data_IF_858003047590
#
_entry.id   IF_858003047590
#
_cell.length_a   1.000
_cell.length_b   1.000
_cell.length_c   1.000
_cell.angle_alpha   90.00
_cell.angle_beta   90.00
_cell.angle_gamma   90.00
#
_symmetry.space_group_name_H-M   'P 1'
#
loop_
_entity.id
_entity.type
_entity.pdbx_description
1 polymer ?
#
# COMPACT_ATOMS: atom_id res chain seq x y z
N UNK A 1 -15.36 7.48 34.21
CA UNK A 1 -14.39 6.68 34.12
C UNK A 1 -15.02 7.04 32.45
N UNK A 2 -13.85 7.33 31.35
CA UNK A 2 -14.56 7.61 30.09
C UNK A 2 -14.33 6.64 29.02
N UNK A 3 -14.97 6.48 28.58
CA UNK A 3 -14.93 5.04 27.52
C UNK A 3 -14.07 5.59 26.34
N UNK A 4 -13.25 5.81 25.93
CA UNK A 4 -12.25 5.99 24.80
C UNK A 4 -12.54 4.26 23.60
N UNK A 5 -13.86 4.48 23.90
CA UNK A 5 -13.51 3.28 22.78
C UNK A 5 -13.14 4.03 21.32
N UNK A 6 -12.06 3.08 20.84
CA UNK A 6 -11.59 3.17 19.48
C UNK A 6 -12.37 3.72 18.67
N UNK A 7 -12.35 4.95 17.42
CA UNK A 7 -13.11 4.92 16.55
C UNK A 7 -12.95 4.16 15.62
N UNK A 8 -14.16 3.51 15.66
CA UNK A 8 -14.00 2.48 14.18
C UNK A 8 -13.97 3.03 13.14
N UNK A 9 -12.66 2.30 12.76
CA UNK A 9 -12.28 2.25 11.45
C UNK A 9 -13.06 2.57 10.04
N UNK A 10 -13.37 3.40 9.61
CA UNK A 10 -14.18 3.30 8.16
C UNK A 10 -13.55 3.52 7.29
N UNK A 11 -14.29 2.79 5.61
CA UNK A 11 -13.44 2.95 4.30
C UNK A 11 -13.83 4.41 4.39
N UNK A 12 -12.16 5.06 3.28
CA UNK A 12 -12.15 6.51 2.86
C UNK A 12 -13.07 6.57 1.67
N UNK A 13 -13.81 7.31 2.44
CA UNK A 13 -15.35 7.92 1.76
C UNK A 13 -15.53 8.17 0.32
N UNK A 14 -14.16 9.12 0.16
CA UNK A 14 -13.86 9.44 -1.37
C UNK A 14 -13.47 9.02 -2.35
N UNK A 15 -15.04 8.88 -3.09
CA UNK A 15 -15.12 7.94 -4.65
C UNK A 15 -13.47 8.34 -5.41
N UNK A 16 -13.12 9.40 -5.12
CA UNK A 16 -11.97 9.61 -6.25
C UNK A 16 -10.56 9.04 -5.82
N UNK A 17 -10.41 8.79 -4.37
CA UNK A 17 -9.10 7.91 -3.78
C UNK A 17 -9.34 6.55 -4.21
N UNK A 18 -10.58 6.22 -4.99
CA UNK A 18 -10.68 4.50 -5.21
C UNK A 18 -9.65 4.58 -6.33
N UNK A 19 -8.72 3.01 -6.45
CA UNK A 19 -8.14 2.42 -7.44
C UNK A 19 -8.78 2.53 -8.70
N UNK A 20 -8.83 2.91 -10.23
CA UNK A 20 -9.94 2.40 -10.86
C UNK A 20 -9.40 1.29 -11.80
N UNK A 21 -10.92 0.88 -11.67
CA UNK A 21 -10.72 -0.66 -12.38
C UNK A 21 -10.76 -1.86 -11.05
N UNK A 22 -10.05 -1.46 -10.01
CA UNK A 22 -9.77 -2.28 -8.77
C UNK A 22 -8.04 -2.50 -9.49
N UNK A 23 -7.24 -2.08 -10.31
CA UNK A 23 -5.94 -1.47 -10.55
C UNK A 23 -5.37 -1.04 -9.91
N UNK A 24 -4.42 -1.63 -8.55
CA UNK A 24 -3.19 -1.15 -8.71
C UNK A 24 -1.97 -1.08 -8.86
N UNK A 25 -1.33 -0.50 -9.67
CA UNK A 25 0.08 -0.16 -10.16
C UNK A 25 0.98 0.11 -8.88
N UNK A 26 2.17 -0.48 -8.56
CA UNK A 26 3.26 -0.74 -7.87
C UNK A 26 5.11 -0.47 -8.80
N UNK A 27 5.47 0.09 -8.18
CA UNK A 27 7.19 -0.01 -8.53
C UNK A 27 8.20 0.23 -7.13
N UNK A 28 9.31 -0.43 -6.88
CA UNK A 28 10.26 0.11 -6.21
C UNK A 28 10.95 0.90 -5.66
N UNK A 29 11.25 1.54 -5.04
CA UNK A 29 12.52 2.82 -5.46
C UNK A 29 13.66 2.29 -5.45
N UNK A 30 14.59 2.68 -6.25
CA UNK A 30 16.11 2.63 -6.40
C UNK A 30 16.77 2.22 -4.59
N UNK A 31 17.09 1.43 -4.70
CA UNK A 31 18.27 0.03 -3.47
C UNK A 31 17.30 -0.38 -2.55
N UNK A 32 15.88 -0.02 -3.05
CA UNK A 32 14.95 -1.21 -1.62
C UNK A 32 15.36 -2.55 -1.67
N UNK A 33 15.45 -2.76 -0.42
CA UNK A 33 16.13 -3.79 0.44
C UNK A 33 15.35 -5.30 -0.12
N UNK A 34 16.15 -6.08 -0.42
CA UNK A 34 15.37 -7.86 -0.91
C UNK A 34 14.03 -8.08 -0.04
N UNK A 35 14.65 -7.99 1.16
CA UNK A 35 13.52 -8.51 2.17
C UNK A 35 12.09 -7.56 2.45
N UNK A 36 11.96 -5.94 1.65
CA UNK A 36 10.78 -5.22 2.07
C UNK A 36 10.52 -5.76 -0.10
N UNK A 37 10.80 -5.62 -0.61
CA UNK A 37 10.13 -6.22 -1.78
C UNK A 37 9.95 -7.54 -1.37
N UNK A 38 10.28 -8.62 -0.82
CA UNK A 38 9.54 -9.84 -0.66
C UNK A 38 8.84 -10.06 0.38
N UNK A 39 8.46 -8.73 1.17
CA UNK A 39 7.44 -8.78 1.83
C UNK A 39 6.48 -8.19 1.55
N UNK A 40 6.73 -7.11 0.40
CA UNK A 40 5.43 -6.34 -0.17
C UNK A 40 4.52 -7.70 -1.16
N UNK A 41 5.38 -8.41 -1.93
CA UNK A 41 5.19 -9.42 -2.84
C UNK A 41 4.55 -10.33 -2.32
N UNK A 42 4.50 -11.25 -1.27
CA UNK A 42 4.09 -11.84 -0.22
C UNK A 42 2.33 -11.14 0.48
N UNK A 43 2.69 -9.64 0.50
CA UNK A 43 1.71 -9.18 0.99
C UNK A 43 0.37 -8.24 -0.11
N UNK A 44 0.91 -8.73 -1.32
CA UNK A 44 -0.21 -8.35 -2.58
C UNK A 44 -0.21 -9.41 -3.26
N UNK A 45 0.50 -10.61 -3.07
CA UNK A 45 -0.50 -12.06 -3.49
C UNK A 45 -1.56 -12.52 -2.71
N UNK A 46 -1.51 -12.11 -1.06
CA UNK A 46 -2.99 -12.25 -0.44
C UNK A 46 -3.94 -11.10 -0.78
N UNK A 47 -4.19 -10.32 -1.39
CA UNK A 47 -4.22 -9.61 -1.52
C UNK A 47 -5.41 -9.73 -2.81
N UNK A 48 -4.38 -9.96 -3.70
CA UNK A 48 -4.79 -10.35 -5.01
C UNK A 48 -5.97 -11.81 -4.85
N UNK A 49 -5.71 -12.63 -3.88
CA UNK A 49 -6.37 -13.94 -3.92
C UNK A 49 -7.98 -13.54 -3.35
N UNK A 50 -7.93 -12.76 -2.11
CA UNK A 50 -8.86 -12.18 -1.40
C UNK A 50 -9.77 -11.29 -1.78
N UNK A 51 -9.49 -10.78 -2.64
CA UNK A 51 -10.09 -9.66 -3.53
C UNK A 51 -9.97 -9.62 -5.16
N UNK A 52 -11.05 -8.40 -5.50
CA UNK A 52 -10.94 -8.36 -7.17
C UNK A 52 -9.90 -7.41 -7.34
N UNK A 53 -8.51 -6.65 -6.64
CA UNK A 53 -7.40 -5.97 -6.94
C UNK A 53 -6.38 -7.19 -7.83
N UNK A 54 -6.13 -6.09 -9.10
CA UNK A 54 -5.50 -6.69 -9.63
C UNK A 54 -4.21 -5.92 -9.62
N UNK A 55 -3.36 -6.32 -9.10
CA UNK A 55 -1.87 -5.06 -8.32
C UNK A 55 -0.78 -6.15 -9.44
N UNK A 56 0.24 -5.49 -9.91
CA UNK A 56 1.16 -5.71 -10.43
C UNK A 56 1.85 -4.27 -10.48
N UNK A 57 3.43 -4.86 -11.27
CA UNK A 57 4.17 -3.53 -11.11
C UNK A 57 4.38 -2.81 -12.48
N UNK A 58 4.58 -1.64 -12.75
CA UNK A 58 4.56 -0.98 -13.54
C UNK A 58 5.49 0.16 -13.32
N UNK A 59 6.75 0.46 -13.71
CA UNK A 59 7.63 1.77 -13.34
C UNK A 59 7.08 2.80 -13.95
N UNK A 60 5.93 2.94 -15.54
CA UNK A 60 5.83 3.69 -16.02
C UNK A 60 4.36 4.10 -15.84
N UNK A 61 3.93 3.62 -14.77
CA UNK A 61 2.53 4.33 -14.24
C UNK A 61 2.43 5.60 -13.85
N UNK A 62 1.30 6.56 -14.20
CA UNK A 62 1.44 7.69 -13.79
C UNK A 62 1.02 8.15 -12.01
N UNK A 63 0.07 7.02 -11.67
CA UNK A 63 -0.47 6.65 -10.49
C UNK A 63 -0.06 5.33 -9.61
N UNK A 64 1.02 5.84 -8.95
CA UNK A 64 1.48 4.14 -8.70
C UNK A 64 1.96 4.54 -7.19
N UNK A 65 2.00 3.31 -6.80
CA UNK A 65 2.75 3.50 -4.94
C UNK A 65 4.28 2.81 -5.56
N UNK A 66 5.17 3.83 -4.62
CA UNK A 66 6.67 3.62 -4.69
C UNK A 66 6.61 2.76 -3.61
N UNK A 67 7.20 1.70 -3.47
CA UNK A 67 7.38 0.95 -2.30
C UNK A 67 9.15 1.10 -1.35
N UNK A 68 8.75 1.77 -0.51
CA UNK A 68 10.49 2.11 -0.31
C UNK A 68 11.12 1.55 0.74
N UNK A 69 11.94 1.44 1.84
CA UNK A 69 12.59 1.55 3.07
C UNK A 69 12.13 2.88 3.73
N UNK A 70 11.35 2.90 5.23
CA UNK A 70 11.80 4.22 5.59
C UNK A 70 11.29 4.06 7.12
N UNK A 71 11.37 5.19 7.93
CA UNK A 71 11.38 5.34 9.04
C UNK A 71 10.24 4.63 9.89
N UNK A 72 9.13 4.44 9.28
CA UNK A 72 8.53 3.38 9.69
C UNK A 72 7.48 3.81 8.77
N UNK A 73 6.04 2.75 9.19
CA UNK A 73 4.80 1.99 8.73
C UNK A 73 4.31 3.16 8.08
N UNK A 74 4.47 4.14 6.77
CA UNK A 74 3.27 5.18 6.56
C UNK A 74 3.03 5.03 4.75
N UNK A 75 1.48 5.49 4.71
CA UNK A 75 0.68 5.33 3.50
C UNK A 75 0.17 6.86 3.41
N UNK A 76 -0.09 7.12 2.20
CA UNK A 76 -1.20 8.08 1.73
C UNK A 76 -2.22 7.02 2.08
N UNK A 77 -3.86 8.01 2.12
CA UNK A 77 -5.13 6.93 2.00
C UNK A 77 -5.64 7.21 0.78
N UNK A 78 -5.56 6.11 0.26
CA UNK A 78 -6.62 6.12 -1.15
C UNK A 78 -5.69 6.06 -2.55
N UNK A 79 -5.90 6.10 -3.38
CA UNK A 79 -4.97 6.61 -4.78
C UNK A 79 -5.24 7.85 -4.65
N UNK A 80 -3.88 8.32 -5.09
CA UNK A 80 -3.89 9.97 -4.70
C UNK A 80 -3.64 10.91 -6.74
N UNK A 81 -3.96 9.56 -7.52
CA UNK A 81 -3.50 10.26 -8.88
C UNK A 81 -2.09 10.36 -9.52
N UNK A 82 -1.68 10.37 -8.58
CA UNK A 82 -0.05 10.15 -9.09
C UNK A 82 0.83 9.04 -8.30
N UNK A 83 2.32 9.15 -8.58
CA UNK A 83 3.35 8.58 -7.88
C UNK A 83 3.20 8.95 -6.22
N UNK A 84 2.50 8.21 -5.90
CA UNK A 84 2.73 8.03 -3.88
C UNK A 84 3.39 6.89 -2.93
N UNK A 85 3.96 7.62 -2.29
CA UNK A 85 4.86 6.69 -1.13
C UNK A 85 4.60 5.51 -0.68
N UNK A 86 4.72 4.37 -0.12
CA UNK A 86 4.69 3.71 0.86
C UNK A 86 6.00 3.10 1.27
N UNK A 87 6.00 3.61 2.61
CA UNK A 87 7.26 3.18 3.70
C UNK A 87 6.95 2.17 4.08
N UNK A 88 8.03 0.95 4.50
CA UNK A 88 7.80 -0.08 5.64
C UNK A 88 9.45 -0.49 6.16
N UNK A 89 9.16 0.93 7.18
CA UNK A 89 10.46 0.16 8.09
C UNK A 89 10.41 -0.89 8.53
N UNK A 90 11.33 -1.20 9.42
CA UNK A 90 11.81 -2.75 10.00
C UNK A 90 10.42 -3.65 10.52
N UNK A 91 10.27 -2.61 11.67
CA UNK A 91 8.88 -3.23 12.25
C UNK A 91 7.38 -3.51 11.35
N UNK A 92 7.78 -3.17 10.13
CA UNK A 92 6.88 -3.34 9.30
C UNK A 92 6.47 -4.49 8.40
N UNK A 93 7.57 -5.02 8.48
CA UNK A 93 7.85 -6.60 7.55
C UNK A 93 7.33 -7.73 8.19
N UNK A 94 5.84 -7.84 8.26
CA UNK A 94 5.14 -9.26 8.36
C UNK A 94 3.89 -8.80 7.61
N UNK A 95 3.80 -10.23 6.98
CA UNK A 95 2.16 -10.75 6.48
C UNK A 95 1.67 -11.77 7.82
N UNK A 96 0.64 -11.37 7.98
CA UNK A 96 -0.64 -12.49 9.01
C UNK A 96 -1.21 -12.82 8.20
#
# INVERSE_FOLDING_TARGET
>A
PSETGRHRRQAFRNPNAKWKNGVVEYTFAPNTPENVKNIFKKATEVWSKTTCLDIHENANAQAKIVVARGPGCMSSLGMQGKAQGLMLGDKCLTVR
#
